data_IF_786814770913
#
_entry.id   IF_786814770913
#
_cell.length_a   1.000
_cell.length_b   1.000
_cell.length_c   1.000
_cell.angle_alpha   90.00
_cell.angle_beta   90.00
_cell.angle_gamma   90.00
#
_symmetry.space_group_name_H-M   'P 1'
#
loop_
_entity.id
_entity.type
_entity.pdbx_description
1 polymer ?
#
# COMPACT_ATOMS: atom_id res chain seq x y z
N UNK A 1 -12.44 -12.01 11.31
CA UNK A 1 -12.44 -10.45 11.02
C UNK A 1 -10.90 -10.41 11.41
N UNK A 2 -9.67 -10.32 10.78
CA UNK A 2 -8.81 -9.58 11.27
C UNK A 2 -8.73 -7.81 11.31
N UNK A 3 -7.73 -7.62 12.57
CA UNK A 3 -8.02 -6.40 13.36
C UNK A 3 -7.14 -5.31 12.22
N UNK A 4 -7.70 -4.29 12.36
CA UNK A 4 -7.46 -3.15 11.27
C UNK A 4 -5.76 -2.83 11.66
N UNK A 5 -5.24 -3.12 12.91
CA UNK A 5 -3.48 -2.55 13.36
C UNK A 5 -2.94 -4.45 12.59
N UNK A 6 -2.90 -5.96 12.36
CA UNK A 6 -2.86 -6.50 11.77
C UNK A 6 -2.71 -6.93 10.20
N UNK A 7 -3.75 -5.99 9.80
CA UNK A 7 -3.73 -6.12 8.67
C UNK A 7 -3.11 -5.07 7.73
N UNK A 8 -3.06 -3.76 8.43
CA UNK A 8 -1.77 -2.71 8.30
C UNK A 8 -0.39 -3.14 8.25
N UNK A 9 -0.35 -4.07 9.26
CA UNK A 9 0.98 -4.96 9.23
C UNK A 9 1.87 -6.09 8.21
N UNK A 10 0.41 -6.39 7.67
CA UNK A 10 0.71 -7.25 6.80
C UNK A 10 0.95 -6.85 5.51
N UNK A 11 0.05 -5.52 5.34
CA UNK A 11 0.39 -4.45 3.93
C UNK A 11 2.00 -4.24 4.21
N UNK A 12 1.92 -3.39 5.25
CA UNK A 12 3.45 -2.68 5.88
C UNK A 12 4.63 -3.95 5.18
N UNK A 13 4.70 -5.17 5.49
CA UNK A 13 5.81 -6.53 5.37
C UNK A 13 5.59 -6.49 4.19
N UNK A 14 4.82 -6.89 3.20
CA UNK A 14 4.59 -6.86 1.84
C UNK A 14 5.09 -5.60 0.95
N UNK A 15 5.08 -4.78 1.47
CA UNK A 15 5.66 -3.52 0.70
C UNK A 15 6.90 -3.28 0.39
N UNK A 16 7.46 -3.97 1.99
CA UNK A 16 9.35 -4.16 2.01
C UNK A 16 10.22 -5.31 1.13
N UNK A 17 9.48 -5.60 0.54
CA UNK A 17 9.64 -7.08 -0.29
C UNK A 17 10.82 -6.33 -1.13
N UNK A 18 12.00 -7.15 -1.54
CA UNK A 18 12.38 -6.99 -2.75
C UNK A 18 11.80 -7.52 -3.98
N UNK A 19 11.53 -6.60 -4.98
CA UNK A 19 10.67 -7.06 -6.48
C UNK A 19 9.20 -7.13 -5.96
N UNK A 20 8.79 -6.32 -5.70
CA UNK A 20 6.66 -6.18 -6.25
C UNK A 20 6.88 -6.29 -7.47
N UNK A 21 5.93 -6.20 -8.17
CA UNK A 21 5.44 -6.29 -9.67
C UNK A 21 4.49 -5.06 -9.66
N UNK A 22 4.18 -4.74 -10.73
CA UNK A 22 3.27 -3.20 -10.60
C UNK A 22 1.75 -3.90 -10.10
N UNK A 23 1.69 -4.66 -10.58
CA UNK A 23 0.01 -5.25 -10.15
C UNK A 23 0.32 -6.13 -8.34
N UNK A 24 1.12 -6.20 -8.03
CA UNK A 24 1.41 -6.07 -6.13
C UNK A 24 1.39 -5.01 -5.30
N UNK A 25 1.69 -4.13 -6.42
CA UNK A 25 1.90 -2.62 -5.82
C UNK A 25 0.57 -2.16 -5.95
N UNK A 26 -0.17 -2.21 -6.55
CA UNK A 26 -1.41 -2.19 -7.19
C UNK A 26 -2.63 -2.81 -5.99
N UNK A 27 -2.05 -4.14 -5.93
CA UNK A 27 -2.98 -4.81 -5.09
C UNK A 27 -2.89 -4.77 -3.75
N UNK A 28 -1.80 -4.05 -2.79
CA UNK A 28 -1.15 -3.40 -1.71
C UNK A 28 -1.91 -2.16 -1.74
N UNK A 29 -2.03 -1.14 -2.60
CA UNK A 29 -2.40 -0.41 -2.84
C UNK A 29 -4.06 0.04 -2.61
N UNK A 30 -4.95 -1.03 -3.11
CA UNK A 30 -6.09 -1.45 -3.15
C UNK A 30 -6.44 -1.40 -1.57
N UNK A 31 -5.82 -2.22 -1.29
CA UNK A 31 -5.94 -2.73 0.25
C UNK A 31 -5.39 -1.68 1.00
N UNK A 32 -4.68 -1.15 1.02
CA UNK A 32 -4.60 -0.21 1.96
C UNK A 32 -5.29 1.52 1.88
N UNK A 33 -5.83 1.45 0.95
CA UNK A 33 -7.08 2.04 0.46
C UNK A 33 -8.19 1.82 1.00
N UNK A 34 -8.84 0.48 1.11
CA UNK A 34 -9.99 -0.32 1.58
C UNK A 34 -9.41 -0.41 2.87
N UNK A 35 -8.71 -0.45 3.39
CA UNK A 35 -7.96 -0.34 4.99
C UNK A 35 -8.81 1.05 5.68
N UNK A 36 -8.10 1.87 4.91
CA UNK A 36 -8.56 3.60 5.32
C UNK A 36 -10.33 3.34 5.59
N UNK A 37 -10.65 3.20 4.35
CA UNK A 37 -12.07 3.17 3.94
C UNK A 37 -12.82 2.99 5.44
N UNK A 38 -12.31 1.49 5.70
CA UNK A 38 -13.01 0.66 6.99
C UNK A 38 -12.69 1.53 8.28
N UNK A 39 -11.72 1.69 8.04
CA UNK A 39 -11.14 2.93 9.66
C UNK A 39 -12.24 3.90 9.90
N UNK A 40 -12.00 4.87 8.51
CA UNK A 40 -12.91 6.19 8.85
C UNK A 40 -13.96 6.09 8.84
N UNK A 41 -15.24 4.81 8.36
CA UNK A 41 -16.39 4.79 8.11
C UNK A 41 -17.12 3.26 8.50
N UNK A 42 -16.25 2.50 9.19
CA UNK A 42 -16.81 1.66 9.76
C UNK A 42 -17.54 0.40 8.80
N UNK A 43 -18.57 0.16 9.20
CA UNK A 43 -19.40 -0.96 8.51
C UNK A 43 -19.74 -0.38 6.92
N UNK A 44 -20.47 1.24 6.80
CA UNK A 44 -20.45 2.12 6.39
C UNK A 44 -19.36 2.37 5.13
N UNK A 45 -18.15 1.62 4.74
CA UNK A 45 -17.31 1.98 4.19
C UNK A 45 -17.79 1.63 3.15
N UNK A 46 -17.49 2.47 1.67
CA UNK A 46 -17.59 2.18 0.25
C UNK A 46 -16.09 1.72 -0.17
N UNK A 47 -16.90 1.48 -1.42
CA UNK A 47 -14.94 1.23 -2.34
C UNK A 47 -14.07 1.94 -2.40
N UNK A 48 -12.89 2.16 -2.30
CA UNK A 48 -12.05 2.97 -2.37
C UNK A 48 -12.34 3.84 -3.90
N UNK A 49 -11.88 5.23 -4.21
CA UNK A 49 -11.70 5.73 -5.14
C UNK A 49 -10.39 5.10 -6.24
N UNK A 50 -10.66 5.01 -7.37
CA UNK A 50 -9.55 4.83 -8.12
C UNK A 50 -8.53 6.04 -7.83
N UNK A 51 -8.24 7.14 -7.57
CA UNK A 51 -8.35 8.49 -7.47
C UNK A 51 -7.48 8.34 -6.26
N UNK A 52 -7.58 7.49 -5.12
CA UNK A 52 -6.81 6.87 -4.22
C UNK A 52 -5.99 5.97 -4.20
N UNK A 53 -6.70 5.04 -4.76
CA UNK A 53 -5.75 3.90 -5.47
C UNK A 53 -4.09 4.16 -5.78
N UNK A 54 -4.52 5.08 -6.91
CA UNK A 54 -3.13 6.02 -7.48
C UNK A 54 -2.66 6.74 -6.90
N UNK A 55 -2.88 7.45 -5.76
CA UNK A 55 -2.28 8.35 -5.08
C UNK A 55 -1.40 7.23 -4.11
N UNK A 56 -2.26 6.15 -3.29
CA UNK A 56 -1.64 5.05 -2.43
C UNK A 56 -0.33 4.44 -3.66
N UNK A 57 -0.82 4.08 -4.39
CA UNK A 57 0.58 3.14 -5.79
C UNK A 57 1.82 4.00 -5.67
N UNK A 58 1.12 5.28 -5.86
CA UNK A 58 2.65 6.15 -5.90
C UNK A 58 3.58 6.60 -4.72
N UNK A 59 2.30 6.51 -3.90
CA UNK A 59 3.15 6.66 -2.41
C UNK A 59 3.69 5.13 -1.13
N UNK A 60 3.38 3.99 -1.81
CA UNK A 60 3.87 3.04 -2.02
C UNK A 60 5.12 2.86 -2.45
N UNK A 61 5.81 3.24 -4.06
CA UNK A 61 7.21 3.43 -4.94
C UNK A 61 7.68 3.88 -3.46
N UNK A 62 7.25 5.40 -3.30
CA UNK A 62 8.26 6.62 -2.63
C UNK A 62 8.75 5.94 -1.44
N UNK A 63 7.89 5.45 -0.15
CA UNK A 63 8.26 5.02 0.70
C UNK A 63 9.53 3.57 0.59
N UNK A 64 8.96 2.78 -0.87
CA UNK A 64 10.28 1.50 -1.13
C UNK A 64 11.34 2.04 -1.51
N UNK A 65 11.47 3.29 -1.88
CA UNK A 65 12.62 4.23 -2.76
C UNK A 65 13.23 4.46 -1.59
N UNK A 66 12.33 5.41 -0.54
CA UNK A 66 13.02 5.59 0.85
C UNK A 66 13.69 4.53 1.55
N UNK A 67 13.08 3.95 1.76
CA UNK A 67 13.93 2.54 2.36
C UNK A 67 15.40 2.12 1.93
N UNK A 68 15.21 2.20 0.63
CA UNK A 68 16.24 1.35 -0.10
C UNK A 68 15.88 0.10 -0.32
N UNK A 69 14.42 -0.12 -0.33
CA UNK A 69 14.20 -1.36 -1.17
C UNK A 69 14.48 -1.63 -2.30
N UNK A 70 13.65 -0.69 -2.98
CA UNK A 70 14.00 -0.16 -4.41
C UNK A 70 15.05 0.98 -4.58
N UNK A 71 16.38 0.29 -4.84
CA UNK A 71 17.34 0.94 -5.28
C UNK A 71 17.19 1.79 -6.62
N UNK A 72 16.58 3.05 -6.35
CA UNK A 72 16.50 4.48 -7.74
C UNK A 72 17.94 4.57 -8.15
N UNK A 73 18.29 4.06 -8.61
CA UNK A 73 20.31 4.26 -9.33
C UNK A 73 20.70 4.85 -8.36
N UNK A 74 21.66 4.41 -7.88
CA UNK A 74 23.25 4.79 -7.00
C UNK A 74 23.82 4.50 -7.61
N UNK A 75 24.19 4.76 -9.34
CA UNK A 75 25.30 4.57 -9.65
C UNK A 75 25.72 6.12 -9.35
N UNK A 76 27.35 5.88 -8.52
CA UNK A 76 28.09 7.35 -7.87
C UNK A 76 29.29 6.68 -8.03
#
# INVERSE_FOLDING_TARGET
MSYPVEEFREISKRMLKRDLSEEEIEELAFRWASLKARIASGLEAREPSREEVDYLKRRIIELRALVGVDSLGQEG
#
